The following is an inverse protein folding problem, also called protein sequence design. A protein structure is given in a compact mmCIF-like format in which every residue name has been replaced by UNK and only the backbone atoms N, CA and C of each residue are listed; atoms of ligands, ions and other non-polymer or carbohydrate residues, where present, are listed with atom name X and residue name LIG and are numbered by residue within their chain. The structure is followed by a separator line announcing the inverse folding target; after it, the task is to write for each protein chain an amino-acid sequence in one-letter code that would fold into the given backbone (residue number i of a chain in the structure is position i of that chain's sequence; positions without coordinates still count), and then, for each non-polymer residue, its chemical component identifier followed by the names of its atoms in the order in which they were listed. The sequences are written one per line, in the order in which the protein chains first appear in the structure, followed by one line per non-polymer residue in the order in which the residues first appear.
data_IF_722605123418
#
_entry.id   IF_722605123418
#
_cell.length_a   1.000
_cell.length_b   1.000
_cell.length_c   1.000
_cell.angle_alpha   90.00
_cell.angle_beta   90.00
_cell.angle_gamma   90.00
#
_symmetry.space_group_name_H-M   'P 1'
#
loop_
_entity.id
_entity.type
_entity.pdbx_description
1 polymer ?
#
# COMPACT_ATOMS: atom_id res chain seq x y z
N UNK A 1 -3.38 -5.73 11.31
CA UNK A 1 -3.08 -4.99 10.15
C UNK A 1 -4.56 -4.78 9.38
N UNK A 2 -5.34 -3.26 9.68
CA UNK A 2 -6.70 -2.87 9.56
C UNK A 2 -6.89 -2.25 7.79
N UNK A 3 -7.64 -2.79 7.27
CA UNK A 3 -8.00 -2.12 5.72
C UNK A 3 -8.80 -1.16 5.87
N UNK A 4 -8.88 -0.17 4.89
CA UNK A 4 -9.48 1.03 5.30
C UNK A 4 -10.98 1.16 4.69
N UNK A 5 -11.14 -0.55 4.03
CA UNK A 5 -12.78 -0.55 4.10
C UNK A 5 -13.68 -1.04 5.02
N UNK A 6 -12.95 -1.13 6.40
CA UNK A 6 -13.48 -1.67 7.71
C UNK A 6 -13.69 -0.47 8.51
N UNK A 7 -13.91 1.06 7.99
CA UNK A 7 -13.95 2.07 8.14
C UNK A 7 -15.68 2.37 9.08
N UNK A 8 -16.11 2.74 10.26
CA UNK A 8 -17.22 2.85 10.41
C UNK A 8 -17.39 4.27 10.56
N UNK A 9 -18.57 4.05 9.07
CA UNK A 9 -19.53 5.30 7.97
C UNK A 9 -20.59 5.33 8.56
N UNK A 10 -21.25 4.68 10.15
CA UNK A 10 -22.37 5.16 10.32
C UNK A 10 -23.00 4.87 9.56
N UNK A 11 -23.50 4.15 8.66
CA UNK A 11 -24.58 3.88 7.89
C UNK A 11 -24.29 5.03 6.18
N UNK A 12 -23.48 6.28 6.75
CA UNK A 12 -23.68 7.24 5.18
C UNK A 12 -22.45 6.87 4.33
N UNK A 13 -22.76 7.12 3.11
CA UNK A 13 -22.09 6.68 1.86
C UNK A 13 -20.65 7.94 1.71
N UNK A 14 -19.95 7.46 2.06
CA UNK A 14 -18.24 7.87 1.97
C UNK A 14 -17.76 7.38 0.84
N UNK A 15 -17.20 8.05 0.18
CA UNK A 15 -16.19 7.51 -1.00
C UNK A 15 -14.91 7.37 -0.63
N UNK A 16 -13.89 6.86 -1.60
CA UNK A 16 -12.40 6.46 -0.53
C UNK A 16 -11.88 7.55 -0.51
N UNK A 17 -11.86 8.59 -1.75
CA UNK A 17 -11.20 9.96 -1.48
C UNK A 17 -11.57 10.73 -0.21
N UNK A 18 -12.67 10.54 0.30
CA UNK A 18 -13.74 11.74 1.57
C UNK A 18 -13.26 10.66 2.71
N UNK A 19 -12.18 9.04 3.30
CA UNK A 19 -12.37 8.81 4.37
C UNK A 19 -11.18 9.60 5.23
N UNK A 20 -11.39 9.22 6.47
CA UNK A 20 -10.94 10.80 7.78
C UNK A 20 -10.74 9.72 8.82
N UNK A 21 -9.73 10.31 9.81
CA UNK A 21 -9.16 9.21 11.17
C UNK A 21 -10.59 9.13 11.84
N UNK A 22 -12.03 10.01 11.92
CA UNK A 22 -12.96 9.51 12.67
C UNK A 22 -13.44 8.68 12.33
N UNK A 23 -13.54 7.86 10.89
CA UNK A 23 -14.07 6.83 10.33
C UNK A 23 -13.66 5.54 11.45
N UNK A 24 -12.30 5.48 11.83
CA UNK A 24 -11.68 4.75 12.40
C UNK A 24 -11.45 4.91 13.80
N UNK A 25 -12.13 5.59 14.51
CA UNK A 25 -12.33 5.57 16.07
C UNK A 25 -12.67 4.42 16.95
N UNK A 26 -13.26 3.97 16.47
CA UNK A 26 -13.94 2.57 17.30
C UNK A 26 -12.96 1.62 16.99
N UNK A 27 -12.09 1.74 15.93
CA UNK A 27 -10.77 0.68 15.92
C UNK A 27 -10.10 1.07 16.49
N UNK A 28 -9.12 2.03 16.83
CA UNK A 28 -8.63 2.83 17.65
C UNK A 28 -8.65 2.54 19.21
N UNK A 29 -9.99 2.73 19.65
CA UNK A 29 -10.42 2.46 20.53
C UNK A 29 -10.60 0.78 21.26
N UNK A 30 -10.74 0.33 20.41
CA UNK A 30 -10.77 -0.96 20.41
C UNK A 30 -9.64 -1.64 20.75
N UNK A 31 -8.57 -1.45 19.87
CA UNK A 31 -6.79 -1.77 19.65
C UNK A 31 -6.11 -1.03 20.88
N UNK A 32 -6.68 0.00 21.67
CA UNK A 32 -6.50 0.32 23.39
C UNK A 32 -7.07 -0.73 24.29
N UNK A 33 -8.45 -0.60 24.29
CA UNK A 33 -8.63 -1.53 25.05
C UNK A 33 -8.22 -3.10 25.40
N UNK A 34 -7.77 -3.42 24.27
CA UNK A 34 -7.05 -4.82 24.15
C UNK A 34 -5.53 -4.70 23.89
N UNK A 35 -4.93 -3.30 24.16
CA UNK A 35 -3.67 -3.39 24.70
C UNK A 35 -2.87 -4.06 23.00
N UNK A 36 -3.14 -3.60 21.99
CA UNK A 36 -3.35 -3.86 20.43
C UNK A 36 -2.82 -3.13 19.51
N UNK A 37 -1.50 -3.05 18.97
CA UNK A 37 -1.20 -1.90 17.99
C UNK A 37 -1.60 -2.12 16.63
N UNK A 38 -2.26 -1.32 16.17
CA UNK A 38 -2.46 -1.22 14.35
C UNK A 38 -1.92 -0.78 14.01
N UNK A 39 -2.10 -1.29 12.59
CA UNK A 39 -1.27 -1.43 11.28
C UNK A 39 -2.35 -1.08 10.40
N UNK A 40 -2.34 0.09 9.29
CA UNK A 40 -3.21 0.24 8.61
C UNK A 40 -3.46 -0.15 6.92
N UNK A 41 -3.61 -0.58 6.29
CA UNK A 41 -3.45 -0.44 4.44
C UNK A 41 -4.76 0.33 3.12
N UNK A 42 -4.09 1.13 2.76
CA UNK A 42 -5.10 1.61 1.61
C UNK A 42 -5.51 0.18 0.93
N UNK A 43 -6.51 0.46 0.28
CA UNK A 43 -7.27 -0.92 -0.45
C UNK A 43 -7.48 0.30 -1.98
N UNK A 44 -7.19 -0.26 -3.04
CA UNK A 44 -7.30 0.37 -4.61
C UNK A 44 -8.34 -0.60 -5.51
N UNK A 45 -8.64 -1.55 -5.13
CA UNK A 45 -9.60 -2.52 -5.42
C UNK A 45 -11.10 -2.96 -5.16
N UNK A 46 -12.04 -3.30 -6.07
CA UNK A 46 -13.49 -3.19 -5.44
C UNK A 46 -14.22 -1.50 -5.53
N UNK A 47 -13.65 -1.19 -6.39
CA UNK A 47 -14.47 0.14 -6.24
C UNK A 47 -14.47 0.54 -8.15
N UNK A 48 -15.80 1.45 -8.67
CA UNK A 48 -15.94 1.41 -9.66
C UNK A 48 -14.84 1.91 -10.65
N UNK A 49 -14.01 2.89 -10.26
CA UNK A 49 -12.76 3.63 -10.60
C UNK A 49 -11.78 2.56 -10.56
N UNK A 50 -11.85 1.44 -9.48
CA UNK A 50 -10.25 0.59 -9.97
C UNK A 50 -9.85 0.13 -11.21
N UNK A 51 -10.70 -0.28 -11.79
CA UNK A 51 -10.25 -1.59 -13.59
C UNK A 51 -8.82 -1.92 -13.18
N UNK A 52 -7.77 -1.73 -14.52
CA UNK A 52 -7.14 -3.06 -14.41
C UNK A 52 -5.75 -1.80 -13.21
N UNK A 53 -6.04 -0.64 -13.40
CA UNK A 53 -5.23 0.73 -13.27
C UNK A 53 -5.50 1.66 -12.14
N UNK A 54 -5.13 1.70 -11.00
CA UNK A 54 -5.16 3.08 -10.38
C UNK A 54 -4.54 4.05 -9.65
N UNK A 55 -3.26 3.53 -9.49
CA UNK A 55 -2.34 5.04 -9.57
C UNK A 55 -1.50 5.04 -10.09
N UNK A 56 -1.39 3.89 -11.66
CA UNK A 56 -0.72 3.84 -12.85
C UNK A 56 -1.97 4.48 -14.01
N UNK A 57 -2.90 5.08 -13.60
CA UNK A 57 -3.77 4.79 -14.48
C UNK A 57 -3.41 6.05 -15.87
N UNK A 58 -3.47 5.43 -16.82
CA UNK A 58 -3.03 7.03 -18.24
C UNK A 58 -4.68 7.84 -17.73
N UNK A 59 -5.63 7.54 -17.20
CA UNK A 59 -6.96 9.37 -17.06
C UNK A 59 -6.35 9.63 -15.59
N UNK A 60 -5.92 11.08 -15.90
CA UNK A 60 -5.41 11.61 -14.62
C UNK A 60 -6.21 11.92 -12.93
N UNK A 61 -7.71 12.18 -13.79
CA UNK A 61 -8.81 12.20 -12.73
C UNK A 61 -8.84 11.02 -11.55
N UNK A 62 -8.45 9.80 -12.40
CA UNK A 62 -8.77 8.70 -12.01
C UNK A 62 -7.17 8.25 -10.74
N UNK A 63 -6.24 8.69 -11.46
CA UNK A 63 -4.95 8.96 -10.74
C UNK A 63 -5.13 9.93 -9.29
N UNK A 64 -5.74 10.81 -9.81
CA UNK A 64 -5.64 11.49 -8.65
C UNK A 64 -7.15 11.12 -7.65
N UNK A 65 -7.69 10.90 -7.95
CA UNK A 65 -8.91 10.13 -6.64
C UNK A 65 -8.36 9.21 -5.64
N UNK A 66 -7.16 7.63 -6.62
CA UNK A 66 -6.32 7.34 -5.52
C UNK A 66 -5.24 7.53 -4.94
N UNK A 67 -4.89 9.04 -5.42
CA UNK A 67 -3.54 9.52 -4.74
C UNK A 67 -4.39 10.03 -3.24
N UNK A 68 -5.39 10.87 -3.79
CA UNK A 68 -6.20 11.81 -2.59
C UNK A 68 -6.59 10.48 -1.33
N UNK A 69 -6.79 9.24 -1.96
CA UNK A 69 -7.58 8.22 -1.29
C UNK A 69 -6.24 8.12 -0.62
N UNK A 70 -4.82 7.63 -1.07
CA UNK A 70 -3.94 7.24 -0.20
C UNK A 70 -3.51 8.35 0.42
N UNK A 71 -3.85 9.38 0.32
CA UNK A 71 -2.70 10.53 1.14
C UNK A 71 -3.71 10.43 2.73
N UNK A 72 -5.34 10.28 2.75
CA UNK A 72 -6.30 10.01 3.30
C UNK A 72 -5.64 9.15 4.35
N UNK A 73 -5.63 7.69 3.97
CA UNK A 73 -5.45 6.67 4.54
C UNK A 73 -3.76 6.48 5.53
N UNK A 74 -3.02 7.55 4.78
CA UNK A 74 -1.67 7.66 5.98
C UNK A 74 -2.23 9.19 6.92
N UNK A 75 -2.92 9.64 6.90
CA UNK A 75 -3.65 10.80 7.30
C UNK A 75 -4.07 9.84 9.25
N UNK A 76 -4.96 8.59 8.69
CA UNK A 76 -5.82 8.10 9.44
C UNK A 76 -4.41 7.25 10.12
N UNK A 77 -3.34 6.62 9.44
CA UNK A 77 -2.22 5.41 9.77
C UNK A 77 -1.81 6.98 11.09
N UNK A 78 -1.27 8.18 10.87
CA UNK A 78 -0.89 8.74 11.76
C UNK A 78 -1.48 9.15 13.14
N UNK A 79 -2.95 9.09 12.81
CA UNK A 79 -3.78 9.22 14.25
C UNK A 79 -3.64 7.86 14.69
N UNK A 80 -3.63 7.24 14.70
CA UNK A 80 -3.60 5.64 14.98
C UNK A 80 -2.21 5.99 15.71
N UNK A 81 -1.32 5.75 14.98
CA UNK A 81 0.13 6.01 15.43
C UNK A 81 0.22 6.81 16.77
N UNK A 82 0.15 7.99 16.38
CA UNK A 82 0.08 8.86 17.47
C UNK A 82 -1.09 8.33 19.03
N UNK A 83 -2.42 7.95 18.77
CA UNK A 83 -2.60 7.40 19.58
C UNK A 83 -2.20 6.09 20.58
N UNK A 84 -1.91 5.48 19.84
CA UNK A 84 -1.26 4.24 20.30
C UNK A 84 0.14 4.21 20.74
N UNK A 85 0.92 5.64 20.65
CA UNK A 85 2.34 5.97 20.77
C UNK A 85 3.14 4.88 20.23
N UNK A 86 3.20 4.29 19.46
CA UNK A 86 3.93 3.98 18.53
C UNK A 86 3.62 3.85 17.05
N UNK A 87 4.78 4.07 16.34
CA UNK A 87 4.36 4.12 14.68
C UNK A 87 3.19 3.52 14.13
N UNK A 88 2.18 3.88 13.87
CA UNK A 88 1.59 2.97 12.65
C UNK A 88 2.23 2.60 11.76
N UNK A 89 2.39 1.40 10.68
CA UNK A 89 3.20 1.25 9.84
C UNK A 89 1.33 0.93 8.39
N UNK A 90 1.68 2.12 7.66
CA UNK A 90 0.44 2.22 6.47
C UNK A 90 1.16 1.61 4.99
N UNK A 91 0.81 0.60 4.97
CA UNK A 91 0.80 -0.66 4.26
C UNK A 91 0.45 -0.17 3.03
N UNK A 92 1.10 0.33 1.51
CA UNK A 92 0.14 0.66 0.66
C UNK A 92 0.96 -0.85 -0.47
N UNK A 93 -0.08 -1.43 -0.98
CA UNK A 93 -0.15 -2.47 -2.07
C UNK A 93 -1.23 -1.89 -3.36
N UNK A 94 -0.94 -2.09 -4.51
CA UNK A 94 -1.68 -1.59 -5.77
C UNK A 94 -1.40 -2.73 -6.50
N UNK A 95 -3.34 -3.22 -7.19
CA UNK A 95 -3.20 -3.97 -7.56
C UNK A 95 -2.79 -3.77 -9.09
N UNK A 96 -2.15 -2.70 -9.56
CA UNK A 96 -2.33 -2.34 -10.92
C UNK A 96 -1.16 -3.48 -11.94
N UNK A 97 -1.86 -3.80 -13.03
CA UNK A 97 -1.36 -5.04 -13.60
C UNK A 97 -2.36 -4.84 -14.88
N UNK A 98 -1.55 -5.72 -16.07
CA UNK A 98 -2.46 -6.35 -17.46
C UNK A 98 -2.30 -7.64 -17.45
N UNK A 99 -3.78 -8.42 -18.14
CA UNK A 99 -3.40 -9.52 -18.75
C UNK A 99 -2.81 -9.42 -20.15
N UNK A 100 -3.24 -8.48 -20.79
CA UNK A 100 -2.97 -8.35 -22.15
C UNK A 100 -0.76 -8.28 -22.05
N UNK A 101 -0.37 -8.15 -22.80
CA UNK A 101 0.82 -7.79 -23.06
C UNK A 101 1.25 -6.70 -23.26
N UNK A 102 1.93 -5.81 -22.38
CA UNK A 102 1.87 -4.66 -22.35
C UNK A 102 3.42 -4.11 -23.29
N UNK A 103 2.67 -3.04 -24.05
CA UNK A 103 3.49 -2.15 -25.02
C UNK A 103 4.78 -1.39 -24.20
N UNK A 104 4.08 -0.62 -23.69
CA UNK A 104 4.99 0.50 -22.70
C UNK A 104 5.14 0.49 -21.30
N UNK A 105 5.50 -0.06 -20.64
CA UNK A 105 5.81 -0.37 -19.44
C UNK A 105 6.49 0.44 -18.76
N UNK A 106 7.18 0.91 -19.34
CA UNK A 106 8.07 2.73 -18.79
C UNK A 106 7.04 3.51 -18.84
N UNK A 107 6.00 3.61 -19.06
CA UNK A 107 5.13 4.90 -19.55
C UNK A 107 4.44 4.21 -17.65
N UNK A 108 3.35 3.87 -17.34
CA UNK A 108 3.20 2.92 -16.35
C UNK A 108 3.44 2.74 -15.03
N UNK A 109 4.59 2.66 -15.17
CA UNK A 109 6.01 2.99 -14.34
C UNK A 109 6.22 4.08 -14.24
N UNK A 110 6.34 4.61 -14.46
CA UNK A 110 6.73 6.53 -14.36
C UNK A 110 5.33 7.06 -13.96
N UNK A 111 3.85 6.61 -14.03
CA UNK A 111 2.90 7.23 -13.57
C UNK A 111 2.77 6.63 -12.54
N UNK A 112 2.73 5.10 -12.05
CA UNK A 112 2.90 4.58 -10.54
C UNK A 112 4.09 5.61 -9.72
N UNK A 113 5.05 5.62 -10.02
CA UNK A 113 6.45 6.68 -9.58
C UNK A 113 5.86 7.96 -9.29
N UNK A 114 5.43 8.86 -10.22
CA UNK A 114 4.76 10.26 -10.38
C UNK A 114 3.73 10.11 -9.22
N UNK A 115 2.66 8.76 -8.78
CA UNK A 115 1.62 9.28 -7.37
C UNK A 115 2.08 9.09 -6.44
N UNK A 116 3.27 7.95 -6.41
CA UNK A 116 3.65 7.92 -5.22
C UNK A 116 4.88 8.76 -4.69
N UNK A 117 5.42 9.56 -5.59
CA UNK A 117 6.09 10.69 -5.35
C UNK A 117 4.58 11.99 -4.67
N UNK A 118 3.52 11.88 -5.26
CA UNK A 118 2.93 13.17 -4.78
C UNK A 118 2.54 12.59 -3.71
N UNK A 119 2.12 11.44 -3.07
CA UNK A 119 1.40 10.56 -2.01
C UNK A 119 2.24 10.59 -0.31
N UNK A 120 3.78 10.43 -1.08
CA UNK A 120 4.73 10.55 0.30
C UNK A 120 5.35 12.07 0.49
N UNK A 121 4.83 13.49 -0.95
CA UNK A 121 5.10 14.28 -0.04
C UNK A 121 5.40 14.86 1.17
N UNK A 122 4.32 14.45 1.78
CA UNK A 122 4.60 14.92 3.19
C UNK A 122 4.57 14.34 4.30
N UNK A 123 6.09 14.06 5.22
CA UNK A 123 6.28 13.17 5.86
C UNK A 123 5.31 13.57 7.53
N UNK A 124 5.19 11.99 7.51
CA UNK A 124 4.42 12.43 9.17
C UNK A 124 5.21 11.79 10.30
N UNK A 125 4.77 11.93 11.04
CA UNK A 125 6.12 11.42 12.59
C UNK A 125 5.43 10.39 13.51
N UNK A 126 4.03 10.06 13.26
CA UNK A 126 3.47 8.60 13.99
C UNK A 126 3.10 7.67 13.03
N UNK A 127 3.68 7.54 11.91
CA UNK A 127 3.17 6.63 10.68
C UNK A 127 4.27 6.49 10.07
N UNK A 128 5.03 5.38 9.77
CA UNK A 128 5.68 4.65 8.88
C UNK A 128 5.12 4.41 7.68
N UNK A 129 5.47 4.89 6.17
CA UNK A 129 5.17 4.22 5.16
C UNK A 129 5.84 2.92 4.66
N UNK A 130 5.05 1.88 3.90
CA UNK A 130 5.67 0.57 3.69
C UNK A 130 4.86 0.47 2.13
N UNK A 131 5.41 -0.49 1.21
CA UNK A 131 5.59 -0.72 -0.03
C UNK A 131 5.66 -1.74 -0.42
N UNK A 132 4.30 -2.37 -1.17
CA UNK A 132 4.29 -3.99 -1.03
C UNK A 132 4.26 -4.45 -2.64
N UNK A 133 4.97 -5.28 -3.31
CA UNK A 133 5.20 -5.55 -3.88
C UNK A 133 3.69 -6.29 -4.63
N UNK A 134 3.00 -6.94 -5.73
CA UNK A 134 2.14 -7.78 -6.12
C UNK A 134 3.33 -8.87 -6.98
N UNK A 135 3.00 -9.66 -6.90
CA UNK A 135 3.71 -10.86 -7.76
C UNK A 135 2.67 -10.77 -8.56
N UNK A 136 2.74 -11.69 -9.93
CA UNK A 136 1.90 -12.21 -11.04
C UNK A 136 0.18 -12.34 -10.64
N UNK A 137 -0.21 -11.48 -10.67
CA UNK A 137 -1.81 -11.57 -10.27
C UNK A 137 -2.47 -11.95 -9.63
N UNK A 138 -3.09 -11.65 -8.67
CA UNK A 138 -4.51 -12.26 -8.22
C UNK A 138 -5.17 -12.50 -9.66
N UNK A 139 -4.89 -13.15 -10.43
CA UNK A 139 -6.09 -12.87 -11.62
C UNK A 139 -5.07 -13.31 -13.05
N UNK A 140 -4.00 -14.00 -13.24
CA UNK A 140 -3.17 -13.69 -14.25
C UNK A 140 -2.44 -12.82 -15.17
N UNK A 141 -2.27 -11.72 -14.49
CA UNK A 141 -1.85 -10.94 -15.00
C UNK A 141 -0.40 -11.24 -15.69
N UNK A 142 -0.48 -10.97 -16.92
CA UNK A 142 1.33 -10.81 -17.77
C UNK A 142 2.16 -9.85 -17.25
N UNK A 143 1.53 -8.92 -16.95
CA UNK A 143 2.14 -7.70 -16.21
C UNK A 143 1.76 -6.64 -15.17
N UNK A 144 2.49 -6.67 -14.08
CA UNK A 144 2.43 -6.23 -13.01
C UNK A 144 3.11 -4.56 -12.96
N UNK A 145 2.46 -3.61 -12.70
CA UNK A 145 3.46 -2.40 -12.28
C UNK A 145 4.44 -2.38 -11.47
N UNK A 146 3.99 -2.31 -10.19
CA UNK A 146 4.34 -2.25 -9.12
C UNK A 146 5.60 -3.76 -8.54
N UNK A 147 6.02 -4.66 -10.04
CA UNK A 147 7.06 -5.15 -9.35
C UNK A 147 7.66 -5.29 -7.71
N UNK A 148 8.21 -6.08 -7.83
CA UNK A 148 9.22 -6.49 -6.70
C UNK A 148 10.65 -5.66 -6.74
N UNK A 149 11.07 -5.50 -7.74
CA UNK A 149 12.09 -4.65 -8.33
C UNK A 149 11.69 -3.19 -8.36
N UNK A 150 10.80 -3.12 -8.94
CA UNK A 150 10.16 -1.67 -8.88
C UNK A 150 10.31 -0.67 -7.41
N UNK A 151 9.63 -1.62 -6.36
CA UNK A 151 9.27 -1.25 -5.41
C UNK A 151 10.68 -1.41 -4.42
N UNK A 152 11.78 -2.62 -4.56
CA UNK A 152 12.95 -2.24 -4.10
C UNK A 152 13.96 -1.06 -4.41
N UNK A 153 13.76 -0.65 -5.69
CA UNK A 153 14.50 0.56 -6.58
C UNK A 153 14.07 1.70 -5.72
N UNK A 154 12.47 1.95 -5.36
CA UNK A 154 11.66 3.12 -5.12
C UNK A 154 12.19 3.01 -3.59
N UNK A 155 12.06 2.39 -2.71
CA UNK A 155 12.09 1.75 -0.91
C UNK A 155 13.59 2.18 -1.02
N UNK A 156 14.05 1.80 -1.46
CA UNK A 156 16.16 2.41 -1.44
C UNK A 156 16.06 3.85 -1.85
N UNK A 157 15.88 4.22 -2.83
CA UNK A 157 15.80 5.87 -3.43
C UNK A 157 15.36 6.36 -2.50
N UNK A 158 14.13 6.67 -2.00
CA UNK A 158 13.05 7.30 -1.09
C UNK A 158 13.02 6.79 0.65
N UNK A 159 14.18 6.17 0.85
CA UNK A 159 13.72 5.71 2.50
C UNK A 159 12.53 5.16 2.58
N UNK A 160 12.12 4.43 2.36
CA UNK A 160 10.39 3.88 2.43
C UNK A 160 10.85 2.34 2.90
N UNK A 161 10.33 2.26 3.90
CA UNK A 161 9.84 0.51 4.04
C UNK A 161 9.65 -0.30 2.93
N UNK A 162 9.86 -1.82 2.81
CA UNK A 162 9.44 -2.61 1.97
C UNK A 162 8.80 -3.94 2.70
N UNK A 163 7.41 -4.31 2.14
CA UNK A 163 6.79 -5.14 2.56
C UNK A 163 7.15 -6.64 1.75
N UNK A 164 8.01 -7.35 2.30
CA UNK A 164 7.90 -8.86 1.64
C UNK A 164 6.69 -9.97 2.63
N UNK A 165 5.86 -10.20 1.16
CA UNK A 165 4.75 -10.93 1.25
C UNK A 165 5.18 -12.49 0.80
N UNK A 166 5.41 -13.42 1.95
CA UNK A 166 5.55 -14.52 0.66
C UNK A 166 5.22 -15.51 0.54
N UNK A 167 3.84 -15.19 0.25
CA UNK A 167 3.24 -15.78 -1.02
C UNK A 167 3.21 -15.05 -2.08
N UNK A 168 3.93 -13.91 -2.24
CA UNK A 168 4.00 -12.76 -3.35
C UNK A 168 5.31 -13.25 -4.31
N UNK A 169 6.00 -14.41 -3.88
CA UNK A 169 7.12 -14.89 -4.55
C UNK A 169 7.09 -16.09 -5.28
N UNK A 170 7.63 -16.46 -6.57
CA UNK A 170 7.48 -17.74 -7.06
C UNK A 170 7.87 -19.05 -5.86
N UNK A 171 7.37 -19.88 -5.54
CA UNK A 171 7.71 -21.04 -4.46
C UNK A 171 9.19 -21.68 -4.94
N UNK A 172 9.91 -21.59 -6.00
CA UNK A 172 11.34 -21.46 -6.21
C UNK A 172 12.18 -20.84 -5.12
N UNK A 173 11.73 -19.11 -5.09
CA UNK A 173 12.32 -18.33 -4.66
C UNK A 173 12.48 -18.50 -2.73
N UNK A 174 13.86 -18.34 -2.49
CA UNK A 174 13.76 -17.93 -1.03
C UNK A 174 13.63 -16.74 -0.20
N UNK A 175 12.27 -16.12 -0.57
CA UNK A 175 12.38 -14.96 0.99
C UNK A 175 13.09 -14.63 1.89
N UNK A 176 13.43 -15.27 2.93
CA UNK A 176 14.35 -15.58 3.55
C UNK A 176 15.59 -14.71 3.27
N UNK A 177 15.92 -15.57 2.13
CA UNK A 177 17.29 -14.97 1.61
C UNK A 177 17.71 -13.07 1.76
N UNK A 178 15.88 -12.96 0.85
CA UNK A 178 15.90 -11.34 0.55
C UNK A 178 16.19 -10.75 2.01
N UNK A 179 15.77 -10.92 3.29
CA UNK A 179 15.51 -10.02 4.23
C UNK A 179 16.91 -9.36 4.56
N UNK A 180 18.13 -10.11 4.22
CA UNK A 180 19.38 -9.81 4.40
C UNK A 180 19.58 -8.88 3.39
N UNK A 181 19.31 -9.09 2.40
CA UNK A 181 19.58 -8.29 1.32
C UNK A 181 19.02 -7.09 1.21
N UNK A 182 17.87 -6.76 1.56
CA UNK A 182 17.16 -5.43 1.66
C UNK A 182 17.53 -4.88 2.82
N UNK A 183 17.62 -5.42 3.52
CA UNK A 183 18.27 -4.17 5.11
C UNK A 183 19.70 -3.94 5.18
N UNK A 184 20.85 -4.30 3.83
CA UNK A 184 21.66 -3.52 3.25
C UNK A 184 20.92 -1.53 2.46
N UNK A 185 19.48 -1.37 2.27
CA UNK A 185 19.48 -0.05 1.59
C UNK A 185 18.06 0.13 1.84
N UNK A 186 16.78 -0.42 2.70
CA UNK A 186 15.89 -0.34 3.07
C UNK A 186 16.14 0.19 4.57
N UNK A 187 15.52 0.89 5.26
CA UNK A 187 15.49 1.62 6.74
C UNK A 187 15.26 0.48 7.60
N UNK A 188 14.00 -0.55 7.25
CA UNK A 188 13.03 -1.58 7.98
C UNK A 188 12.38 -2.51 6.72
N UNK A 189 11.97 -3.47 7.11
CA UNK A 189 11.10 -4.63 6.46
C UNK A 189 9.52 -4.71 7.32
N UNK A 190 8.62 -4.69 6.43
CA UNK A 190 7.49 -5.52 6.73
C UNK A 190 7.15 -6.56 6.54
N UNK A 191 6.90 -8.46 6.92
CA UNK A 191 6.66 -9.40 6.53
C UNK A 191 4.97 -9.27 6.69
N UNK A 192 4.95 -9.85 5.29
CA UNK A 192 3.57 -10.38 5.67
C UNK A 192 3.73 -12.38 5.18
N UNK A 193 3.15 -12.67 6.07
CA UNK A 193 3.58 -14.37 6.26
C UNK A 193 2.30 -14.84 6.03
N UNK A 194 2.26 -14.99 4.30
CA UNK A 194 1.34 -15.84 3.64
C UNK A 194 1.72 -17.01 3.34
N UNK A 195 0.91 -17.70 2.89
CA UNK A 195 1.46 -19.18 2.44
C UNK A 195 1.21 -19.03 0.89
N UNK A 196 2.40 -19.33 0.15
CA UNK A 196 2.46 -19.29 -1.22
C UNK A 196 1.76 -20.28 -1.71
N UNK A 197 1.40 -19.95 -3.11
CA UNK A 197 0.06 -20.18 -4.05
C UNK A 197 0.36 -21.23 -4.88
#
# INVERSE_FOLDING_TARGET
NLHEIYGDFQGKVVDRDQVEPEHFKSWIEWGKEHNMKLDFNSTSFSHPKSGDLSLSNPDEGIRQFWIEHTKRCRAVAEEMGKVQGDPCIMNLWVHDGSKDITVNRMKYRALLKDSLDQIFATEYKNMKDCIESKVFGIGLESYTVGSNDFYIGYGASRNKMVTLDTGHFHPTESVADKVSSLLLYVPELMLHVSRPV
#
